data_IF_790248544805
#
_entry.id   IF_790248544805
#
_cell.length_a   1.000
_cell.length_b   1.000
_cell.length_c   1.000
_cell.angle_alpha   90.00
_cell.angle_beta   90.00
_cell.angle_gamma   90.00
#
_symmetry.space_group_name_H-M   'P 1'
#
loop_
_entity.id
_entity.type
_entity.pdbx_description
1 polymer ?
#
# COMPACT_ATOMS: atom_id res chain seq x y z
N UNK A 1 18.16 8.56 7.39
CA UNK A 1 16.93 7.80 7.05
C UNK A 1 15.57 8.80 7.70
N UNK A 2 14.56 8.60 7.09
CA UNK A 2 13.85 8.96 7.57
C UNK A 2 12.69 8.19 7.48
N UNK A 3 11.30 8.15 8.78
CA UNK A 3 10.17 7.56 9.06
C UNK A 3 9.04 7.71 8.24
N UNK A 4 8.10 7.20 7.20
CA UNK A 4 7.09 7.63 6.84
C UNK A 4 6.18 6.76 7.19
N UNK A 5 4.62 7.42 7.66
CA UNK A 5 3.61 6.55 7.61
C UNK A 5 2.67 7.40 6.73
N UNK A 6 1.87 6.28 5.87
CA UNK A 6 1.25 6.18 4.99
C UNK A 6 -0.17 6.03 5.61
N UNK A 7 -0.88 6.54 5.42
CA UNK A 7 -2.62 6.39 5.63
C UNK A 7 -3.54 6.09 4.57
N UNK A 8 -3.87 4.86 4.44
CA UNK A 8 -5.02 4.55 3.56
C UNK A 8 -6.38 4.61 4.46
N UNK A 9 -7.07 5.51 4.16
CA UNK A 9 -8.94 5.82 4.44
C UNK A 9 -9.81 5.36 3.67
N UNK A 10 -9.31 5.31 2.00
CA UNK A 10 -10.56 5.08 0.92
C UNK A 10 -10.02 3.97 0.77
N UNK A 11 -11.33 3.60 -0.31
CA UNK A 11 -11.46 1.71 -0.66
C UNK A 11 -11.14 1.66 -2.16
N UNK A 12 -11.15 3.10 -2.85
CA UNK A 12 -10.27 2.83 -4.03
C UNK A 12 -9.44 2.51 -4.42
N UNK A 13 -9.19 2.02 -6.07
CA UNK A 13 -8.23 1.40 -6.26
C UNK A 13 -7.21 2.49 -6.53
N UNK A 14 -7.04 3.27 -7.37
CA UNK A 14 -5.81 4.15 -7.04
C UNK A 14 -5.46 4.84 -5.80
N UNK A 15 -6.08 5.26 -4.85
CA UNK A 15 -5.82 5.73 -3.87
C UNK A 15 -5.00 4.74 -3.16
N UNK A 16 -5.31 3.31 -3.65
CA UNK A 16 -4.95 2.27 -2.18
C UNK A 16 -3.38 2.25 -3.20
N UNK A 17 -3.08 1.99 -5.40
CA UNK A 17 -2.10 1.71 -5.64
C UNK A 17 -1.12 2.68 -5.49
N UNK A 18 -1.50 3.68 -4.82
CA UNK A 18 -0.82 4.75 -4.59
C UNK A 18 -0.16 4.96 -3.73
N UNK A 19 -0.59 4.53 -2.48
CA UNK A 19 -0.20 4.43 -0.99
C UNK A 19 0.64 3.22 -1.04
N UNK A 20 0.50 2.03 -1.43
CA UNK A 20 1.04 1.09 -1.86
C UNK A 20 2.70 1.34 -2.82
N UNK A 21 2.58 1.79 -3.42
CA UNK A 21 3.48 2.63 -4.72
C UNK A 21 4.26 3.63 -3.93
N UNK A 22 3.82 4.25 -3.22
CA UNK A 22 4.89 5.21 -2.63
C UNK A 22 5.70 4.45 -1.38
N UNK A 23 4.89 3.76 -0.55
CA UNK A 23 5.50 2.82 0.54
C UNK A 23 6.54 1.88 -0.43
N UNK A 24 6.37 1.82 -1.39
CA UNK A 24 7.62 0.53 -1.66
C UNK A 24 8.50 1.45 -2.53
N UNK A 25 8.48 2.67 -3.05
CA UNK A 25 9.52 3.33 -3.37
C UNK A 25 10.37 3.81 -2.30
N UNK A 26 9.84 4.58 -1.23
CA UNK A 26 10.52 4.58 0.13
C UNK A 26 10.90 3.91 0.84
N UNK A 27 10.84 2.36 0.97
CA UNK A 27 11.35 1.49 1.18
C UNK A 27 12.90 1.45 0.46
N UNK A 28 12.61 1.34 -0.61
CA UNK A 28 13.64 0.44 -1.39
C UNK A 28 14.97 2.07 -1.12
N UNK A 29 14.80 3.09 -0.86
CA UNK A 29 15.40 4.10 -0.54
C UNK A 29 15.84 3.93 0.66
N UNK A 30 15.90 2.97 1.68
CA UNK A 30 16.27 2.93 2.85
C UNK A 30 15.58 3.51 4.40
N UNK A 31 14.31 4.40 3.77
CA UNK A 31 13.61 4.79 5.14
C UNK A 31 12.88 3.62 5.55
N UNK A 32 12.62 4.27 6.79
CA UNK A 32 11.88 3.04 7.54
C UNK A 32 9.82 3.85 7.03
N UNK A 33 9.20 2.77 6.64
CA UNK A 33 7.66 2.73 6.29
C UNK A 33 6.93 2.13 7.04
N UNK A 34 5.72 2.66 7.18
CA UNK A 34 4.61 1.89 7.92
C UNK A 34 3.25 2.11 7.04
N UNK A 35 2.55 1.67 6.85
CA UNK A 35 1.45 1.61 6.50
C UNK A 35 0.13 1.27 7.56
N UNK A 36 -1.19 2.04 7.21
CA UNK A 36 -2.25 1.73 8.55
C UNK A 36 -3.48 2.23 7.87
N UNK A 37 -4.22 1.27 7.66
CA UNK A 37 -5.64 1.57 7.66
C UNK A 37 -6.18 2.17 7.68
N UNK A 38 -7.33 3.04 7.40
CA UNK A 38 -8.52 3.15 8.58
C UNK A 38 -9.46 3.48 7.67
N UNK A 39 -10.92 3.52 8.85
CA UNK A 39 -12.04 3.85 7.56
C UNK A 39 -12.40 2.76 6.61
N UNK A 40 -12.98 3.23 5.65
CA UNK A 40 -12.79 2.09 4.37
C UNK A 40 -11.59 1.55 3.88
N UNK A 41 -10.70 2.38 4.08
CA UNK A 41 -9.06 1.68 3.60
C UNK A 41 -8.89 0.35 4.78
N UNK A 42 -9.30 -0.14 5.59
CA UNK A 42 -9.29 -1.88 6.05
C UNK A 42 -9.84 -2.72 5.51
N UNK A 43 -10.79 -2.27 4.07
CA UNK A 43 -11.11 -3.15 3.43
C UNK A 43 -9.65 -3.69 2.53
N UNK A 44 -8.64 -3.19 2.31
CA UNK A 44 -7.41 -3.54 1.81
C UNK A 44 -6.38 -4.57 2.88
N UNK A 45 -7.34 -4.28 4.20
CA UNK A 45 -6.51 -5.95 4.43
C UNK A 45 -7.01 -7.12 4.43
N UNK A 46 -8.18 -7.02 3.40
CA UNK A 46 -9.04 -8.56 3.50
C UNK A 46 -8.03 -9.68 2.32
N UNK A 47 -7.78 -10.91 2.45
CA UNK A 47 -6.98 -11.37 1.56
C UNK A 47 -7.10 -11.99 0.31
N UNK A 48 -9.03 -11.78 0.36
CA UNK A 48 -9.49 -12.11 -0.88
C UNK A 48 -9.70 -11.13 -1.83
N UNK A 49 -9.27 -10.19 -0.81
CA UNK A 49 -9.41 -8.79 -2.45
C UNK A 49 -8.80 -9.36 -3.41
N UNK A 50 -9.63 -8.81 -4.82
CA UNK A 50 -8.82 -8.62 -6.06
C UNK A 50 -7.75 -7.38 -6.24
N UNK A 51 -6.54 -7.73 -6.35
CA UNK A 51 -5.55 -6.99 -6.35
C UNK A 51 -5.12 -6.21 -8.22
N UNK A 52 -5.59 -6.90 -8.84
CA UNK A 52 -5.05 -6.79 -10.28
C UNK A 52 -6.16 -5.93 -11.19
N UNK A 53 -7.08 -5.65 -10.86
CA UNK A 53 -7.54 -4.04 -11.17
C UNK A 53 -6.88 -2.58 -11.76
N UNK A 54 -6.44 -2.43 -12.87
CA UNK A 54 -5.45 -1.32 -12.79
C UNK A 54 -6.34 -0.42 -12.97
N UNK A 55 -5.37 0.77 -12.47
CA UNK A 55 -5.60 1.92 -12.29
C UNK A 55 -5.56 2.59 -13.65
N UNK A 56 -5.92 4.16 -13.65
CA UNK A 56 -5.84 5.13 -15.16
C UNK A 56 -4.65 4.73 -15.58
N UNK A 57 -2.91 4.63 -14.84
CA UNK A 57 -1.83 4.69 -14.95
C UNK A 57 -1.58 3.42 -15.17
N UNK A 58 -2.18 2.48 -15.65
CA UNK A 58 -2.01 1.02 -15.57
C UNK A 58 -1.15 -0.26 -14.93
N UNK A 59 -0.85 0.98 -13.96
CA UNK A 59 -0.73 -0.42 -12.60
C UNK A 59 -1.56 -0.81 -11.81
N UNK A 60 -1.46 -1.45 -10.51
CA UNK A 60 -2.33 -2.41 -10.04
C UNK A 60 -1.61 -2.26 -8.63
N UNK A 61 -2.62 -2.62 -7.41
CA UNK A 61 -2.19 -2.73 -6.44
C UNK A 61 -1.10 -4.03 -5.98
N UNK A 62 -1.44 -5.32 -6.86
CA UNK A 62 -0.52 -6.31 -7.27
C UNK A 62 0.81 -6.06 -7.66
N UNK A 63 1.18 -5.05 -8.23
CA UNK A 63 2.67 -4.37 -8.43
C UNK A 63 3.41 -4.08 -7.01
N UNK A 64 2.91 -3.32 -6.21
CA UNK A 64 3.36 -2.87 -4.85
C UNK A 64 3.39 -3.77 -3.77
N UNK A 65 1.96 -3.88 -3.31
CA UNK A 65 1.91 -5.03 -2.01
C UNK A 65 2.78 -5.92 -1.41
N UNK A 66 2.83 -7.02 -2.88
CA UNK A 66 3.84 -8.10 -2.53
C UNK A 66 4.97 -7.27 -2.24
N UNK A 67 5.38 -6.62 -2.24
CA UNK A 67 6.95 -6.07 -2.19
C UNK A 67 6.83 -5.64 -0.82
N UNK A 68 5.71 -4.97 -0.20
CA UNK A 68 5.79 -4.80 0.99
C UNK A 68 5.55 -5.63 1.65
N UNK A 69 4.86 -6.57 1.66
CA UNK A 69 4.52 -7.97 2.58
C UNK A 69 6.08 -8.98 2.49
N UNK A 70 6.89 -8.86 1.43
CA UNK A 70 7.91 -9.48 1.76
C UNK A 70 8.95 -9.01 1.93
N UNK A 71 9.19 -7.56 2.28
CA UNK A 71 9.81 -7.08 3.23
C UNK A 71 9.71 -6.51 4.54
N UNK A 72 8.35 -6.97 5.42
CA UNK A 72 8.32 -6.62 6.70
C UNK A 72 8.04 -5.44 6.41
N UNK A 73 6.96 -5.02 5.95
CA UNK A 73 6.83 -3.52 5.99
C UNK A 73 5.31 -3.12 6.86
N UNK A 74 5.70 -2.87 8.27
CA UNK A 74 4.16 -2.98 9.16
C UNK A 74 2.93 -2.31 8.50
N UNK A 75 2.14 -3.33 8.42
CA UNK A 75 0.64 -2.78 8.14
C UNK A 75 -0.52 -3.38 8.84
N UNK A 76 -0.56 -1.70 9.50
CA UNK A 76 -1.85 -1.98 10.61
C UNK A 76 -2.86 -1.44 9.99
N UNK A 77 -4.28 -1.71 11.13
CA UNK A 77 -5.47 -1.91 10.73
C UNK A 77 -6.02 -1.15 12.08
#
# INVERSE_FOLDING_TARGET
>A
MANFLFVLSKNDNESATRCFQFGQIAHSKGHMVNLFFINDGVLWADSSRNLDTKTTTGDCPNDYLPYLIDNDVPIGV
#
